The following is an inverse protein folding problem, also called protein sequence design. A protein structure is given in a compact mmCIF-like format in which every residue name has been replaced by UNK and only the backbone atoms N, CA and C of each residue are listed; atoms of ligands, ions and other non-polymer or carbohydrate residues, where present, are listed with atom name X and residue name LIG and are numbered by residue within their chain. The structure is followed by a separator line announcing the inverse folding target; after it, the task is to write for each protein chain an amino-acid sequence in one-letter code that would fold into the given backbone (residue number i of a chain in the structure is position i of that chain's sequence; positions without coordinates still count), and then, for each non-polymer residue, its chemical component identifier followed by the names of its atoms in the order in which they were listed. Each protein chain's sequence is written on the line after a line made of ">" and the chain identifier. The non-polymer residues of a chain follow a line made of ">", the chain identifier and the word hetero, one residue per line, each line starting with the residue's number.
data_IF_410398675652
#
_entry.id   IF_410398675652
#
_cell.length_a   1.000
_cell.length_b   1.000
_cell.length_c   1.000
_cell.angle_alpha   90.00
_cell.angle_beta   90.00
_cell.angle_gamma   90.00
#
_symmetry.space_group_name_H-M   'P 1'
#
loop_
_entity.id
_entity.type
_entity.pdbx_description
1 polymer ?
#
# COMPACT_ATOMS: atom_id res chain seq x y z
N UNK A 1 11.92 10.97 -15.48
CA UNK A 1 12.16 9.17 -15.63
C UNK A 1 10.71 8.92 -15.08
N UNK A 2 10.09 8.02 -15.82
CA UNK A 2 8.71 7.56 -15.45
C UNK A 2 9.02 6.88 -14.13
N UNK A 3 8.42 6.62 -12.64
CA UNK A 3 8.58 5.62 -11.83
C UNK A 3 8.48 4.22 -12.35
N UNK A 4 9.89 3.61 -11.93
CA UNK A 4 9.58 2.03 -12.27
C UNK A 4 9.09 1.30 -10.77
N UNK A 5 8.75 0.25 -10.79
CA UNK A 5 8.55 -0.80 -9.51
C UNK A 5 9.70 -0.85 -8.10
N UNK A 6 10.64 0.00 -9.04
CA UNK A 6 12.19 -0.10 -7.77
C UNK A 6 12.09 1.29 -6.86
N UNK A 7 10.40 2.04 -7.45
CA UNK A 7 10.54 3.48 -6.60
C UNK A 7 9.90 3.47 -4.93
N UNK A 8 9.14 2.20 -5.19
CA UNK A 8 8.84 1.89 -3.79
C UNK A 8 9.91 1.41 -2.48
N UNK A 9 10.23 2.61 -1.98
CA UNK A 9 11.22 2.46 -0.67
C UNK A 9 11.02 1.68 0.40
N UNK A 10 9.62 1.57 1.09
CA UNK A 10 9.16 1.34 1.95
C UNK A 10 7.73 0.31 1.91
N UNK A 11 8.39 -0.52 2.14
CA UNK A 11 7.12 -1.79 2.58
C UNK A 11 7.16 -2.10 3.85
N UNK A 12 5.64 -1.78 4.48
CA UNK A 12 5.49 -1.59 6.08
C UNK A 12 4.30 -3.11 6.51
N UNK A 13 4.64 -3.74 7.11
CA UNK A 13 3.60 -4.82 7.74
C UNK A 13 2.59 -4.38 8.71
N UNK A 14 1.92 -3.97 9.17
CA UNK A 14 0.97 -3.24 10.29
C UNK A 14 0.38 -4.23 11.10
N UNK A 15 -0.03 -4.00 12.16
CA UNK A 15 -0.05 -5.07 13.53
C UNK A 15 -1.16 -5.89 12.96
N UNK A 16 -2.24 -5.89 11.89
CA UNK A 16 -3.23 -6.63 11.17
C UNK A 16 -2.73 -7.62 10.32
N UNK A 17 -1.51 -7.34 9.80
CA UNK A 17 -0.95 -8.56 8.60
C UNK A 17 -0.61 -7.91 7.53
N UNK A 18 -1.58 -6.38 7.21
CA UNK A 18 -1.83 -5.98 6.13
C UNK A 18 -0.63 -5.17 5.56
N UNK A 19 -0.07 -5.27 4.38
CA UNK A 19 1.10 -4.77 3.58
C UNK A 19 0.53 -3.35 2.82
N UNK A 20 1.40 -2.38 3.48
CA UNK A 20 1.58 -1.07 3.04
C UNK A 20 3.24 -0.52 2.24
N UNK A 21 2.57 -0.03 1.12
CA UNK A 21 3.13 0.60 0.20
C UNK A 21 3.75 1.78 0.42
N UNK A 22 4.77 2.37 0.61
CA UNK A 22 5.06 3.75 0.63
C UNK A 22 6.10 4.23 -1.26
N UNK A 23 5.57 4.80 -1.77
CA UNK A 23 6.41 5.78 -2.79
C UNK A 23 6.35 6.95 -2.53
N UNK A 24 7.88 7.14 -2.11
CA UNK A 24 8.79 8.48 -1.90
C UNK A 24 9.28 9.46 -3.18
N UNK A 25 8.77 8.86 -4.13
CA UNK A 25 9.25 9.12 -5.12
C UNK A 25 7.84 9.69 -6.24
N UNK A 26 7.61 10.95 -6.27
CA UNK A 26 6.51 11.02 -7.41
C UNK A 26 6.80 12.44 -7.91
N UNK A 27 5.56 12.81 -9.23
CA UNK A 27 5.62 13.73 -9.89
C UNK A 27 5.14 15.08 -9.30
N UNK A 28 4.54 14.81 -7.93
CA UNK A 28 4.35 15.89 -7.04
C UNK A 28 5.05 16.68 -5.79
N UNK A 29 5.99 16.54 -5.85
CA UNK A 29 7.20 16.19 -5.00
C UNK A 29 7.35 16.02 -3.86
N UNK A 30 7.33 16.32 -2.80
CA UNK A 30 7.59 15.75 -1.08
C UNK A 30 6.13 15.36 -0.84
N UNK A 31 5.21 15.12 -1.65
CA UNK A 31 3.91 14.57 -1.18
C UNK A 31 4.24 12.91 -1.28
N UNK A 32 3.61 12.06 -0.20
CA UNK A 32 4.11 10.56 -0.26
C UNK A 32 2.70 10.20 -0.61
N UNK A 33 2.99 9.11 -1.17
CA UNK A 33 1.65 8.19 -1.52
C UNK A 33 1.96 6.89 -1.21
N UNK A 34 0.94 6.37 -0.44
CA UNK A 34 0.94 5.62 0.72
C UNK A 34 -0.56 4.47 -0.34
N UNK A 35 -0.43 3.41 0.00
CA UNK A 35 -1.47 2.25 -0.82
C UNK A 35 -1.36 1.04 -0.15
N UNK A 36 -2.63 0.30 -0.13
CA UNK A 36 -2.84 -1.35 0.54
C UNK A 36 -3.57 -1.99 -0.69
N UNK A 37 -3.53 -3.47 -0.93
CA UNK A 37 -4.67 -4.11 -1.14
C UNK A 37 -5.78 -4.43 -0.33
N UNK A 38 -6.92 -3.97 -0.75
CA UNK A 38 -8.12 -4.48 -0.25
C UNK A 38 -8.41 -6.20 -0.22
N UNK A 39 -7.96 -6.97 -1.25
CA UNK A 39 -7.62 -8.42 -0.72
C UNK A 39 -6.23 -8.69 -0.87
N UNK A 40 -5.99 -9.15 -0.18
CA UNK A 40 -4.33 -9.83 -0.12
C UNK A 40 -3.94 -11.30 0.20
N UNK A 41 -2.99 -11.04 -0.27
CA UNK A 41 -2.41 -12.32 0.00
C UNK A 41 -2.53 -13.18 1.65
N UNK A 42 -2.98 -14.38 1.60
CA UNK A 42 -2.93 -15.03 2.95
C UNK A 42 -1.50 -15.14 3.34
N UNK A 43 -1.23 -14.68 5.26
CA UNK A 43 0.51 -14.32 5.46
C UNK A 43 0.35 -15.54 6.30
N UNK A 44 -0.61 -16.71 6.88
CA UNK A 44 -0.43 -17.77 7.46
C UNK A 44 -1.33 -19.04 7.39
N UNK A 45 -1.70 -19.37 5.96
CA UNK A 45 -2.65 -20.24 5.82
C UNK A 45 -4.34 -19.54 6.51
N UNK A 46 -4.60 -18.49 6.90
CA UNK A 46 -5.39 -18.31 7.18
C UNK A 46 -6.03 -16.84 6.09
N UNK A 47 -6.84 -16.52 5.34
CA UNK A 47 -7.00 -15.39 4.63
C UNK A 47 -7.61 -13.86 6.09
N UNK A 48 -6.67 -12.84 5.39
CA UNK A 48 -6.95 -11.72 5.95
C UNK A 48 -8.35 -11.08 5.54
N UNK A 49 -8.79 -10.48 6.61
CA UNK A 49 -10.18 -9.67 6.32
C UNK A 49 -10.16 -8.72 5.24
N UNK A 50 -10.73 -8.60 4.34
CA UNK A 50 -10.48 -7.53 2.96
C UNK A 50 -10.83 -6.13 3.70
N UNK A 51 -10.48 -5.08 3.32
CA UNK A 51 -10.10 -4.04 3.67
C UNK A 51 -11.63 -3.50 2.54
N UNK A 52 -12.07 -1.98 3.72
CA UNK A 52 -12.99 -1.44 2.95
C UNK A 52 -12.26 -0.78 1.61
N UNK A 53 -12.59 -0.51 -0.02
CA UNK A 53 -11.81 0.19 -1.05
C UNK A 53 -11.81 1.31 -0.48
N UNK A 54 -10.77 1.96 -0.50
CA UNK A 54 -10.27 3.77 -0.49
C UNK A 54 -10.64 4.24 -1.45
N UNK A 55 -10.81 5.63 -1.52
CA UNK A 55 -11.18 6.63 -2.62
C UNK A 55 -11.58 7.80 -2.16
N UNK A 56 -12.04 8.70 -2.76
CA UNK A 56 -12.35 9.68 -1.92
C UNK A 56 -13.47 10.19 -1.14
N UNK A 57 -14.77 8.76 -1.31
CA UNK A 57 -15.51 8.05 0.10
C UNK A 57 -14.30 7.95 1.72
N UNK A 58 -13.40 8.06 1.55
CA UNK A 58 -12.43 7.36 2.65
C UNK A 58 -11.92 7.95 3.10
N UNK A 59 -11.70 9.51 2.45
CA UNK A 59 -10.60 10.15 2.78
C UNK A 59 -11.33 11.31 3.59
#
# INVERSE_FOLDING_TARGET
>A
RCGGFGDFNDIIIDQHGRAWFGLAHNVGGEIGIFGTMAIGPTLRDMPLATLPIGGPSTL
#
